data_IF_557158403421
#
_entry.id   IF_557158403421
#
_cell.length_a   1.000
_cell.length_b   1.000
_cell.length_c   1.000
_cell.angle_alpha   90.00
_cell.angle_beta   90.00
_cell.angle_gamma   90.00
#
_symmetry.space_group_name_H-M   'P 1'
#
loop_
_entity.id
_entity.type
_entity.pdbx_description
1 polymer ?
#
# COMPACT_ATOMS: atom_id res chain seq x y z
N UNK A 1 30.55 18.82 66.28
CA UNK A 1 29.39 18.85 67.13
C UNK A 1 28.44 17.71 66.66
N UNK A 2 27.98 16.87 65.87
CA UNK A 2 27.00 16.33 66.11
C UNK A 2 26.23 16.09 64.57
N UNK A 3 25.92 15.60 63.57
CA UNK A 3 25.67 13.93 63.76
C UNK A 3 25.65 13.83 62.10
N UNK A 4 26.35 12.38 61.91
CA UNK A 4 26.30 11.32 60.99
C UNK A 4 24.71 11.18 61.10
N UNK A 5 23.90 10.77 60.11
CA UNK A 5 23.36 9.58 59.93
C UNK A 5 22.77 9.50 58.32
N UNK A 6 22.75 8.18 57.78
CA UNK A 6 21.89 7.16 57.08
C UNK A 6 21.11 7.35 56.25
N UNK A 7 21.38 6.81 55.06
CA UNK A 7 20.47 5.85 54.05
C UNK A 7 21.14 5.00 53.24
N UNK A 8 21.52 3.81 53.97
CA UNK A 8 22.13 2.50 52.95
C UNK A 8 20.81 1.78 52.99
N UNK A 9 19.57 2.07 53.22
CA UNK A 9 18.50 0.82 52.98
C UNK A 9 17.83 0.75 51.62
N UNK A 10 17.83 1.11 50.49
CA UNK A 10 17.09 1.38 49.26
C UNK A 10 17.61 0.15 48.73
N UNK A 11 18.85 0.46 47.84
CA UNK A 11 19.55 -0.72 47.15
C UNK A 11 19.66 -1.95 47.60
N UNK A 12 19.93 -2.66 48.84
CA UNK A 12 19.41 -3.66 49.07
C UNK A 12 18.02 -4.56 48.61
N UNK A 13 17.44 -3.67 48.72
CA UNK A 13 15.88 -4.36 48.58
C UNK A 13 15.80 -5.06 47.04
N UNK A 14 15.95 -3.87 46.07
CA UNK A 14 16.01 -3.93 44.70
C UNK A 14 16.94 -5.05 44.33
N UNK A 15 18.58 -5.40 45.22
CA UNK A 15 18.96 -6.74 44.46
C UNK A 15 18.07 -7.97 45.08
N UNK A 16 17.12 -7.99 45.62
CA UNK A 16 16.51 -9.52 46.15
C UNK A 16 15.65 -9.67 45.07
N UNK A 17 14.49 -8.14 45.15
CA UNK A 17 13.62 -8.32 44.15
C UNK A 17 14.19 -9.18 42.58
N UNK A 18 14.62 -8.52 41.97
CA UNK A 18 15.72 -9.00 40.64
C UNK A 18 16.03 -10.46 40.79
N UNK A 19 16.26 -11.26 41.81
CA UNK A 19 16.70 -12.46 41.91
C UNK A 19 15.35 -13.59 42.29
N UNK A 20 14.05 -13.30 42.06
CA UNK A 20 13.06 -13.97 42.55
C UNK A 20 12.03 -13.96 41.50
N UNK A 21 12.81 -13.56 40.07
CA UNK A 21 12.16 -12.98 38.57
C UNK A 21 12.53 -14.72 38.17
N UNK A 22 11.68 -15.68 37.73
CA UNK A 22 12.62 -17.04 36.65
C UNK A 22 12.93 -16.56 35.83
N UNK A 23 14.13 -17.16 35.18
CA UNK A 23 14.77 -17.04 34.06
C UNK A 23 13.50 -16.84 33.02
N UNK A 24 13.49 -15.75 31.99
CA UNK A 24 12.86 -15.75 30.75
C UNK A 24 13.01 -16.97 30.20
N UNK A 25 12.24 -18.23 30.00
CA UNK A 25 11.52 -19.08 29.26
C UNK A 25 11.55 -18.52 27.88
N UNK A 26 12.60 -18.38 26.65
CA UNK A 26 12.65 -18.66 25.41
C UNK A 26 11.11 -19.24 25.25
N UNK A 27 9.91 -18.33 24.81
CA UNK A 27 8.85 -19.01 24.59
C UNK A 27 9.28 -19.47 23.15
N UNK A 28 9.48 -20.99 22.78
CA UNK A 28 9.52 -21.54 21.69
C UNK A 28 7.84 -21.78 21.66
N UNK A 29 7.52 -21.09 20.73
CA UNK A 29 6.21 -21.17 19.99
C UNK A 29 6.29 -22.16 19.27
N UNK A 30 5.28 -22.79 19.38
CA UNK A 30 5.13 -24.19 18.53
C UNK A 30 4.49 -23.68 17.40
N UNK A 31 4.24 -24.71 16.70
CA UNK A 31 3.53 -24.48 15.27
C UNK A 31 2.14 -23.73 15.53
N UNK A 32 1.93 -22.44 15.13
CA UNK A 32 0.66 -21.85 15.22
C UNK A 32 -0.31 -22.81 14.27
N UNK A 33 -1.39 -23.56 14.98
CA UNK A 33 -2.65 -24.01 14.19
C UNK A 33 -3.63 -23.11 13.63
N UNK A 34 -3.34 -22.39 12.41
CA UNK A 34 -4.82 -21.57 11.95
C UNK A 34 -5.71 -22.16 11.66
N UNK A 35 -5.98 -23.09 11.79
CA UNK A 35 -7.02 -24.36 11.56
C UNK A 35 -8.63 -24.14 11.86
N UNK A 36 -8.67 -23.14 13.30
CA UNK A 36 -9.83 -23.72 14.30
C UNK A 36 -10.65 -22.06 14.22
N UNK A 37 -9.60 -20.99 14.08
CA UNK A 37 -10.01 -19.41 14.43
C UNK A 37 -10.99 -19.08 13.62
N UNK A 38 -10.87 -19.39 11.72
CA UNK A 38 -11.54 -18.68 10.83
C UNK A 38 -12.92 -18.95 10.46
N UNK A 39 -13.75 -18.29 10.52
CA UNK A 39 -15.21 -17.90 10.97
C UNK A 39 -15.57 -19.20 9.84
N UNK A 40 -16.48 -20.14 10.11
CA UNK A 40 -16.38 -21.60 9.54
C UNK A 40 -17.72 -21.38 8.33
N UNK A 41 -18.49 -19.66 8.59
CA UNK A 41 -19.29 -19.16 7.74
C UNK A 41 -18.51 -18.81 6.60
N UNK A 42 -17.41 -18.71 5.98
CA UNK A 42 -16.38 -18.29 4.89
C UNK A 42 -16.39 -19.91 3.64
N UNK A 43 -17.31 -19.31 2.91
CA UNK A 43 -17.30 -20.08 1.89
C UNK A 43 -17.29 -18.73 0.54
N UNK A 44 -16.00 -19.02 0.54
CA UNK A 44 -15.55 -18.24 -0.60
C UNK A 44 -15.49 -18.71 -1.76
N UNK A 45 -16.33 -18.88 -2.92
CA UNK A 45 -16.06 -19.55 -4.54
C UNK A 45 -15.10 -20.74 -4.18
N UNK A 46 -15.40 -22.01 -4.52
CA UNK A 46 -14.79 -23.29 -4.43
C UNK A 46 -13.78 -23.15 -5.69
N UNK A 47 -12.53 -23.48 -5.27
CA UNK A 47 -11.51 -22.95 -6.42
C UNK A 47 -11.28 -23.90 -7.44
N UNK A 48 -12.44 -24.82 -7.40
CA UNK A 48 -12.09 -25.60 -8.49
C UNK A 48 -12.61 -25.30 -10.50
N UNK A 49 -12.75 -24.11 -10.17
CA UNK A 49 -13.40 -23.52 -11.63
C UNK A 49 -12.23 -22.58 -12.06
N UNK A 50 -11.68 -22.58 -12.48
CA UNK A 50 -9.98 -22.25 -12.73
C UNK A 50 -9.33 -23.09 -14.23
N UNK A 51 -10.10 -22.57 -15.27
CA UNK A 51 -8.63 -23.41 -16.49
C UNK A 51 -7.48 -22.94 -16.41
N UNK A 52 -6.79 -24.27 -16.32
CA UNK A 52 -5.49 -24.68 -16.76
C UNK A 52 -4.62 -23.96 -18.03
N UNK A 53 -4.19 -22.83 -17.97
CA UNK A 53 -3.38 -22.37 -18.84
C UNK A 53 -1.96 -22.98 -19.27
N UNK A 54 -2.33 -23.51 -20.79
CA UNK A 54 -1.26 -23.49 -21.63
C UNK A 54 -0.76 -22.62 -22.74
N UNK A 55 0.65 -21.75 -22.39
CA UNK A 55 1.36 -20.97 -23.11
C UNK A 55 1.19 -19.62 -23.67
N UNK A 56 2.01 -19.18 -22.48
CA UNK A 56 2.12 -17.48 -22.89
C UNK A 56 3.93 -17.62 -23.81
N UNK A 57 4.12 -17.77 -24.91
CA UNK A 57 4.81 -17.65 -25.47
C UNK A 57 5.58 -16.15 -26.22
N UNK A 58 6.10 -15.67 -25.59
CA UNK A 58 6.88 -14.70 -26.19
C UNK A 58 7.06 -13.38 -25.22
N UNK A 59 8.34 -12.85 -24.73
CA UNK A 59 8.84 -11.79 -23.64
C UNK A 59 8.08 -12.13 -22.47
N UNK A 60 9.14 -12.97 -21.83
CA UNK A 60 8.66 -12.63 -20.39
C UNK A 60 9.03 -14.57 -19.88
N UNK A 61 9.34 -15.47 -20.43
CA UNK A 61 9.30 -16.89 -20.30
C UNK A 61 10.11 -17.47 -18.97
N UNK A 62 11.28 -16.74 -18.22
CA UNK A 62 11.69 -16.82 -17.04
C UNK A 62 10.94 -16.79 -15.54
N UNK A 63 9.71 -16.31 -16.00
CA UNK A 63 8.88 -15.47 -14.06
C UNK A 63 7.93 -16.18 -13.75
N UNK A 64 7.08 -16.77 -14.70
CA UNK A 64 6.34 -18.08 -14.81
C UNK A 64 6.38 -19.11 -14.26
N UNK A 65 6.69 -19.81 -13.37
CA UNK A 65 6.79 -20.68 -12.74
C UNK A 65 5.19 -21.50 -13.27
N UNK A 66 5.25 -22.96 -13.18
CA UNK A 66 4.43 -24.19 -13.96
C UNK A 66 3.21 -24.07 -13.87
N UNK A 67 2.61 -23.33 -11.80
CA UNK A 67 1.66 -23.76 -11.29
C UNK A 67 0.46 -22.28 -11.15
N UNK A 68 0.21 -21.63 -12.11
CA UNK A 68 -0.41 -20.36 -12.03
C UNK A 68 -1.80 -20.70 -12.52
N UNK A 69 -3.08 -21.06 -11.16
CA UNK A 69 -4.16 -20.34 -11.45
C UNK A 69 -4.25 -18.62 -11.78
N UNK A 70 -3.37 -18.17 -11.45
CA UNK A 70 -3.71 -16.48 -11.45
C UNK A 70 -3.15 -16.14 -12.83
N UNK A 71 -2.83 -16.77 -14.09
CA UNK A 71 -2.04 -16.62 -15.66
C UNK A 71 -3.73 -16.49 -16.25
N UNK A 72 -4.92 -17.30 -15.58
CA UNK A 72 -6.12 -16.67 -16.07
C UNK A 72 -6.83 -15.02 -15.72
N UNK A 73 -6.47 -14.90 -14.21
CA UNK A 73 -6.42 -13.76 -14.09
C UNK A 73 -5.76 -12.54 -14.58
N UNK A 74 -5.00 -12.73 -14.63
CA UNK A 74 -3.93 -11.57 -15.53
C UNK A 74 -4.34 -11.44 -16.87
N UNK A 75 -4.77 -12.67 -17.58
CA UNK A 75 -4.85 -12.51 -18.96
C UNK A 75 -6.55 -11.95 -19.11
N UNK A 76 -7.09 -12.49 -18.48
CA UNK A 76 -8.78 -11.66 -18.07
C UNK A 76 -8.98 -10.59 -17.89
N UNK A 77 -7.03 -10.05 -17.03
CA UNK A 77 -6.96 -8.23 -16.86
C UNK A 77 -6.05 -7.44 -17.81
N UNK A 78 -5.28 -8.37 -18.68
CA UNK A 78 -5.39 -7.98 -20.07
C UNK A 78 -5.99 -7.88 -21.41
N UNK A 79 -6.94 -9.13 -20.79
CA UNK A 79 -8.07 -9.24 -22.52
C UNK A 79 -8.50 -8.17 -22.11
N UNK A 80 -9.13 -7.99 -20.96
CA UNK A 80 -10.19 -6.72 -20.71
C UNK A 80 -9.74 -5.38 -20.92
N UNK A 81 -8.66 -5.23 -20.72
CA UNK A 81 -7.85 -3.89 -21.19
C UNK A 81 -7.03 -3.47 -22.64
N UNK A 82 -6.88 -4.73 -23.28
CA UNK A 82 -6.53 -4.83 -24.41
C UNK A 82 -7.29 -5.03 -25.98
N UNK A 83 -8.57 -3.56 -26.30
CA UNK A 83 -8.99 -4.07 -27.01
C UNK A 83 -8.52 -4.07 -28.63
N UNK A 84 -9.04 -4.66 -29.41
CA UNK A 84 -8.49 -4.76 -31.18
C UNK A 84 -8.03 -3.56 -31.62
N UNK A 85 -8.30 -2.41 -30.82
CA UNK A 85 -7.83 -1.08 -31.31
C UNK A 85 -6.94 -0.36 -30.89
N UNK A 86 -6.58 -1.31 -29.87
CA UNK A 86 -4.84 -0.81 -29.05
C UNK A 86 -6.03 0.38 -27.86
N UNK A 87 -6.89 0.50 -27.11
CA UNK A 87 -7.79 1.46 -26.55
C UNK A 87 -8.13 0.04 -25.12
N UNK A 88 -8.53 0.77 -24.15
CA UNK A 88 -9.48 0.23 -23.21
C UNK A 88 -10.54 -0.25 -23.73
N UNK A 89 -11.10 -1.54 -23.20
CA UNK A 89 -12.34 -1.89 -23.85
C UNK A 89 -13.72 -0.97 -22.71
N UNK A 90 -13.20 -0.83 -21.55
CA UNK A 90 -13.82 -0.11 -20.51
C UNK A 90 -12.88 0.60 -19.79
N UNK A 91 -12.75 1.70 -19.26
CA UNK A 91 -12.61 2.34 -18.02
C UNK A 91 -13.18 1.91 -16.46
N UNK A 92 -12.36 1.08 -15.49
CA UNK A 92 -12.80 0.89 -14.26
C UNK A 92 -12.71 2.27 -13.46
N UNK A 93 -13.57 2.43 -12.54
CA UNK A 93 -14.15 3.32 -11.54
C UNK A 93 -13.44 2.88 -10.10
N UNK A 94 -12.25 3.29 -9.95
CA UNK A 94 -11.75 3.31 -8.40
C UNK A 94 -12.56 4.73 -7.56
N UNK A 95 -13.01 4.31 -6.42
CA UNK A 95 -14.23 4.76 -5.79
C UNK A 95 -13.29 5.47 -4.24
N UNK A 96 -14.25 6.16 -3.69
CA UNK A 96 -13.53 6.22 -2.39
C UNK A 96 -14.27 5.04 -1.37
N UNK A 97 -13.73 4.61 -0.35
CA UNK A 97 -14.38 3.72 0.52
C UNK A 97 -15.67 3.63 1.20
N UNK A 98 -15.86 4.90 1.62
CA UNK A 98 -17.85 5.22 2.14
C UNK A 98 -18.31 5.27 0.83
N UNK A 99 -18.16 5.34 -0.31
CA UNK A 99 -18.86 4.86 -1.35
C UNK A 99 -19.32 3.32 -2.01
N UNK A 100 -18.11 2.51 -1.77
CA UNK A 100 -18.58 1.29 -1.81
C UNK A 100 -19.71 0.96 -1.25
N UNK A 101 -20.54 -0.35 -1.79
CA UNK A 101 -21.88 -0.75 -0.95
C UNK A 101 -20.85 -1.80 0.51
N UNK A 102 -22.02 -2.19 0.44
CA UNK A 102 -21.56 -3.31 1.84
C UNK A 102 -21.03 -4.81 1.01
N UNK A 103 -21.81 -5.12 0.35
CA UNK A 103 -21.47 -5.94 -0.79
C UNK A 103 -19.84 -5.53 -1.16
N UNK A 104 -20.04 -4.93 -1.72
CA UNK A 104 -18.55 -4.38 -2.07
C UNK A 104 -17.23 -4.61 -0.98
N UNK A 105 -17.64 -3.80 0.36
CA UNK A 105 -16.58 -4.16 1.01
C UNK A 105 -16.39 -5.75 1.89
N UNK A 106 -17.35 -5.92 1.92
CA UNK A 106 -17.90 -7.40 2.00
C UNK A 106 -16.82 -8.31 1.42
N UNK A 107 -16.94 -8.06 0.14
CA UNK A 107 -16.10 -8.83 -1.28
C UNK A 107 -14.70 -8.76 -0.92
N UNK A 108 -14.36 -7.45 -1.23
CA UNK A 108 -13.00 -6.92 -0.47
C UNK A 108 -12.08 -7.26 0.51
N UNK A 109 -12.98 -7.45 1.96
CA UNK A 109 -12.83 -8.04 2.76
C UNK A 109 -12.21 -9.83 3.02
N UNK A 110 -13.25 -10.00 2.34
CA UNK A 110 -13.30 -11.78 1.42
C UNK A 110 -11.99 -11.79 0.79
N UNK A 111 -11.74 -11.11 -0.32
CA UNK A 111 -10.58 -11.32 -0.50
C UNK A 111 -8.99 -10.95 -0.45
N UNK A 112 -9.11 -10.09 0.32
CA UNK A 112 -7.96 -10.28 1.26
C UNK A 112 -7.59 -10.96 1.83
N UNK A 113 -8.93 -11.98 2.53
CA UNK A 113 -8.32 -13.24 3.58
C UNK A 113 -8.17 -14.61 2.11
N UNK A 114 -8.58 -14.26 0.97
CA UNK A 114 -8.25 -15.46 -0.04
C UNK A 114 -7.41 -14.88 0.20
N UNK A 115 -6.27 -13.83 -0.32
CA UNK A 115 -4.83 -13.87 -0.48
C UNK A 115 -4.26 -14.46 0.83
N UNK A 116 -4.84 -14.44 1.59
CA UNK A 116 -3.84 -14.76 3.23
C UNK A 116 -3.62 -16.23 2.98
N UNK A 117 -5.09 -16.91 2.66
CA UNK A 117 -4.80 -18.50 1.84
C UNK A 117 -4.00 -18.89 1.23
N UNK A 118 -3.94 -18.35 -0.05
CA UNK A 118 -3.24 -18.54 -0.99
C UNK A 118 -1.71 -18.80 -0.94
N UNK A 119 -1.12 -19.94 -1.28
CA UNK A 119 0.63 -20.14 -1.58
C UNK A 119 1.02 -18.94 -2.02
N UNK A 120 2.30 -18.59 -1.65
CA UNK A 120 3.31 -18.15 -2.18
C UNK A 120 3.61 -18.29 -3.73
N UNK A 121 3.51 -16.80 -4.45
CA UNK A 121 3.97 -17.41 -6.08
C UNK A 121 5.46 -17.45 -6.24
N UNK A 122 6.10 -16.25 -4.99
CA UNK A 122 7.40 -16.03 -5.20
C UNK A 122 8.08 -16.94 -4.01
N UNK A 123 7.73 -17.71 -3.23
CA UNK A 123 8.65 -18.76 -2.85
C UNK A 123 9.20 -20.09 -3.60
N UNK A 124 8.24 -20.53 -4.72
CA UNK A 124 8.62 -21.20 -5.40
C UNK A 124 9.53 -20.90 -6.30
N UNK A 125 9.76 -19.94 -6.98
CA UNK A 125 10.74 -19.05 -7.81
C UNK A 125 12.46 -18.92 -7.37
N UNK A 126 12.14 -18.77 -5.83
CA UNK A 126 13.37 -18.17 -4.85
C UNK A 126 14.07 -19.22 -4.58
N UNK A 127 14.86 -19.58 -4.56
CA UNK A 127 15.93 -20.39 -4.18
C UNK A 127 16.14 -20.06 -2.41
N UNK A 128 16.61 -19.06 -1.88
CA UNK A 128 16.26 -19.11 -0.50
C UNK A 128 14.86 -18.95 -0.16
N UNK A 129 13.97 -18.65 -0.38
CA UNK A 129 12.48 -18.76 0.01
C UNK A 129 11.96 -20.21 0.14
N UNK A 130 12.74 -20.98 -0.55
CA UNK A 130 11.94 -22.70 -0.62
C UNK A 130 12.17 -23.42 0.68
N UNK A 131 11.06 -24.37 1.04
CA UNK A 131 10.33 -24.45 2.25
C UNK A 131 9.92 -23.73 3.02
N UNK A 132 9.61 -22.45 2.82
CA UNK A 132 8.69 -22.00 3.77
C UNK A 132 7.46 -21.85 3.29
N UNK A 133 6.37 -21.78 4.29
CA UNK A 133 4.91 -21.88 3.99
C UNK A 133 4.38 -20.34 4.23
N UNK A 134 4.58 -19.39 3.01
CA UNK A 134 3.85 -18.30 3.03
C UNK A 134 3.16 -17.72 1.96
N UNK A 135 2.30 -16.64 2.57
CA UNK A 135 0.96 -16.40 1.53
C UNK A 135 1.38 -15.25 0.28
N UNK A 136 0.36 -15.78 -0.76
CA UNK A 136 0.29 -14.54 -1.76
C UNK A 136 0.30 -12.90 -1.19
N UNK A 137 -0.71 -12.79 -0.07
CA UNK A 137 -0.79 -12.12 1.07
C UNK A 137 0.64 -11.00 0.93
N UNK A 138 1.74 -12.32 1.76
CA UNK A 138 3.17 -12.30 2.10
C UNK A 138 4.04 -11.35 0.91
N UNK A 139 3.81 -12.02 -0.20
CA UNK A 139 4.96 -12.02 -1.58
C UNK A 139 4.52 -10.16 -1.85
N UNK A 140 3.61 -9.56 -1.31
CA UNK A 140 3.09 -7.85 -1.60
C UNK A 140 4.13 -7.88 -0.86
N UNK A 141 4.01 -7.78 0.32
CA UNK A 141 5.60 -7.48 1.66
C UNK A 141 6.73 -7.57 1.04
N UNK A 142 7.28 -8.93 0.86
CA UNK A 142 8.62 -9.09 0.63
C UNK A 142 8.64 -8.20 -0.53
N UNK A 143 7.54 -7.85 -1.78
CA UNK A 143 8.20 -7.21 -2.55
C UNK A 143 8.41 -5.78 -2.58
N UNK A 144 7.91 -5.00 -1.75
CA UNK A 144 7.76 -4.06 -1.01
C UNK A 144 9.07 -3.51 -0.61
N UNK A 145 9.54 -4.52 0.65
CA UNK A 145 10.56 -4.49 1.69
C UNK A 145 11.69 -4.90 0.51
N UNK A 146 11.71 -5.79 -0.41
CA UNK A 146 13.36 -5.81 -1.18
C UNK A 146 13.50 -4.52 -1.92
N UNK A 147 12.33 -3.98 -2.02
CA UNK A 147 12.87 -2.77 -3.62
C UNK A 147 12.47 -1.35 -2.76
N UNK A 148 12.32 -1.55 -1.13
CA UNK A 148 11.94 -0.35 -0.69
C UNK A 148 12.98 0.72 -0.60
N UNK A 149 14.33 0.46 -1.13
CA UNK A 149 15.46 1.51 -1.49
C UNK A 149 15.20 1.90 -3.25
N UNK A 150 14.73 1.77 -4.03
CA UNK A 150 14.61 1.88 -5.04
C UNK A 150 13.49 2.42 -5.44
N UNK A 151 12.20 2.15 -4.35
CA UNK A 151 10.95 2.68 -5.08
C UNK A 151 10.07 3.82 -3.71
N UNK A 152 11.27 4.37 -2.61
CA UNK A 152 10.98 5.44 -1.70
C UNK A 152 11.82 6.53 -2.40
N UNK A 153 11.05 7.83 -2.07
CA UNK A 153 12.18 9.20 -2.07
C UNK A 153 13.03 8.59 -3.74
N UNK A 154 12.44 8.58 -4.32
CA UNK A 154 12.87 8.31 -5.67
C UNK A 154 11.86 9.01 -6.79
N UNK A 155 11.94 9.34 -8.26
CA UNK A 155 11.44 9.44 -9.08
C UNK A 155 10.25 8.19 -9.16
N UNK A 156 10.75 6.47 -9.34
CA UNK A 156 10.00 5.17 -9.27
C UNK A 156 8.69 5.53 -8.34
N UNK A 157 8.62 6.34 -7.11
CA UNK A 157 7.73 6.16 -6.28
C UNK A 157 6.51 5.93 -6.99
N UNK A 158 6.35 7.36 -7.53
CA UNK A 158 4.07 6.88 -7.85
C UNK A 158 4.56 6.13 -9.04
N UNK A 159 5.22 5.91 -9.82
CA UNK A 159 4.79 4.81 -11.02
C UNK A 159 5.11 3.18 -10.56
N UNK A 160 5.90 2.93 -9.84
CA UNK A 160 5.51 1.60 -8.98
C UNK A 160 4.84 1.29 -8.61
N UNK A 161 4.47 1.87 -7.23
CA UNK A 161 3.16 2.36 -6.77
C UNK A 161 1.81 1.81 -7.61
N UNK A 162 1.75 2.54 -8.79
CA UNK A 162 0.71 2.54 -9.48
C UNK A 162 0.52 0.77 -10.24
N UNK A 163 1.37 0.33 -10.35
CA UNK A 163 1.49 -0.80 -11.02
C UNK A 163 1.42 -2.00 -10.20
N UNK A 164 1.91 -1.97 -8.62
CA UNK A 164 2.06 -2.63 -7.46
C UNK A 164 -0.01 -2.47 -7.72
N UNK A 165 -0.36 -1.87 -7.55
CA UNK A 165 -1.47 -1.35 -7.20
C UNK A 165 -2.61 -2.03 -8.10
N UNK A 166 -1.84 -2.14 -9.49
CA UNK A 166 -2.79 -3.33 -10.40
C UNK A 166 -2.17 -5.12 -10.04
N UNK A 167 -1.17 -5.25 -9.69
CA UNK A 167 -0.64 -6.01 -9.33
C UNK A 167 -1.71 -7.25 -8.48
N UNK A 168 -2.04 -5.32 -6.94
CA UNK A 168 -3.39 -6.17 -6.58
C UNK A 168 -4.68 -6.35 -6.57
N UNK A 169 -5.06 -5.17 -7.39
CA UNK A 169 -6.46 -5.65 -7.96
C UNK A 169 -6.50 -6.95 -8.99
N UNK A 170 -5.23 -7.62 -10.06
CA UNK A 170 -5.60 -8.79 -10.06
C UNK A 170 -5.66 -9.88 -9.43
N UNK A 171 -5.09 -9.61 -8.14
CA UNK A 171 -4.79 -10.91 -7.39
C UNK A 171 -6.36 -10.80 -6.40
N UNK A 172 -7.08 -9.91 -6.11
CA UNK A 172 -8.07 -9.82 -5.74
C UNK A 172 -9.32 -10.47 -6.77
N UNK A 173 -8.78 -9.93 -8.08
CA UNK A 173 -9.73 -10.68 -8.68
C UNK A 173 -9.61 -12.29 -8.80
N UNK A 174 -8.17 -12.49 -8.85
CA UNK A 174 -8.22 -14.06 -8.78
C UNK A 174 -8.93 -14.58 -7.67
N UNK A 175 -8.74 -13.44 -6.44
CA UNK A 175 -10.02 -13.59 -5.30
C UNK A 175 -11.66 -13.97 -5.29
N UNK A 176 -12.32 -13.76 -6.37
CA UNK A 176 -13.41 -13.25 -6.83
C UNK A 176 -13.87 -11.99 -6.69
N UNK A 177 -13.26 -10.81 -6.15
CA UNK A 177 -13.39 -9.55 -5.94
C UNK A 177 -13.74 -8.88 -7.40
N UNK A 178 -15.37 -8.62 -7.62
CA UNK A 178 -15.16 -8.18 -9.09
C UNK A 178 -15.86 -6.57 -8.67
N UNK A 179 -15.77 -5.69 -7.27
CA UNK A 179 -16.11 -4.69 -6.97
C UNK A 179 -15.30 -3.45 -7.55
N UNK A 180 -15.76 -2.68 -7.51
CA UNK A 180 -14.62 -1.15 -7.48
C UNK A 180 -13.77 -1.40 -6.77
N UNK A 181 -12.31 -0.69 -7.48
CA UNK A 181 -11.00 -0.65 -6.54
C UNK A 181 -11.19 0.64 -5.48
N UNK A 182 -11.20 0.39 -4.09
CA UNK A 182 -11.48 1.73 -3.69
C UNK A 182 -9.88 1.77 -2.86
N UNK A 183 -10.65 3.49 -2.96
CA UNK A 183 -9.22 4.51 -2.26
C UNK A 183 -9.91 5.30 -0.43
N UNK A 184 -8.69 5.48 -0.18
CA UNK A 184 -9.23 6.29 1.49
C UNK A 184 -8.94 7.94 1.35
N UNK A 185 -9.75 8.66 1.16
CA UNK A 185 -9.43 9.85 0.62
C UNK A 185 -9.37 10.16 2.58
N UNK A 186 -7.91 10.26 2.89
CA UNK A 186 -8.03 10.52 4.36
C UNK A 186 -7.94 12.15 4.60
N UNK A 187 -7.76 12.98 4.14
CA UNK A 187 -8.21 14.53 4.30
C UNK A 187 -9.14 14.80 4.48
N UNK A 188 -10.73 13.67 4.35
CA UNK A 188 -11.87 13.75 4.64
C UNK A 188 -11.88 13.86 6.46
N UNK A 189 -11.16 12.64 7.30
CA UNK A 189 -10.75 12.75 7.93
C UNK A 189 -9.41 13.43 9.21
N UNK A 190 -9.14 14.32 8.44
CA UNK A 190 -7.98 14.67 8.93
C UNK A 190 -8.92 16.12 9.16
N UNK A 191 -9.26 16.52 8.34
CA UNK A 191 -10.45 18.14 8.31
C UNK A 191 -11.65 17.93 9.52
N UNK A 192 -12.00 16.92 9.61
CA UNK A 192 -13.01 16.52 11.30
C UNK A 192 -12.35 16.32 12.79
N UNK A 193 -11.01 15.95 12.15
CA UNK A 193 -10.02 16.15 13.26
C UNK A 193 -9.33 14.89 14.01
N UNK A 194 -9.51 13.80 13.73
CA UNK A 194 -9.46 12.23 14.31
C UNK A 194 -9.24 11.36 12.95
N UNK A 195 -7.93 10.86 12.81
CA UNK A 195 -7.79 9.33 11.98
C UNK A 195 -8.67 8.44 12.51
N UNK A 196 -8.79 8.07 13.89
CA UNK A 196 -9.03 7.26 14.45
C UNK A 196 -10.53 6.82 14.32
N UNK A 197 -11.04 8.21 14.21
CA UNK A 197 -12.92 8.27 14.01
C UNK A 197 -13.29 7.74 12.39
N UNK A 198 -12.44 7.77 11.47
CA UNK A 198 -12.73 7.40 10.57
C UNK A 198 -13.34 5.90 10.19
N UNK A 199 -14.72 6.47 9.69
CA UNK A 199 -15.57 4.74 8.86
C UNK A 199 -14.38 3.76 7.97
N UNK A 200 -13.15 4.51 7.93
CA UNK A 200 -11.99 3.19 7.44
C UNK A 200 -11.53 2.57 7.98
N UNK A 201 -11.17 3.21 9.57
CA UNK A 201 -10.24 1.81 10.27
C UNK A 201 -11.73 1.82 10.82
N UNK A 202 -12.79 2.26 10.85
CA UNK A 202 -13.85 1.12 12.21
C UNK A 202 -13.79 -0.46 11.60
N UNK A 203 -14.77 -1.38 12.57
CA UNK A 203 -14.55 -2.76 13.31
C UNK A 203 -15.08 -2.95 12.17
N UNK A 204 -16.69 -2.71 12.31
CA UNK A 204 -18.00 -2.82 11.79
C UNK A 204 -18.25 -2.38 10.27
N UNK A 205 -17.65 -0.99 9.82
CA UNK A 205 -18.13 -0.48 8.35
C UNK A 205 -16.40 -0.53 7.75
N UNK A 206 -15.51 -0.84 8.03
CA UNK A 206 -13.96 -0.42 7.90
C UNK A 206 -12.43 -1.49 7.60
N UNK A 207 -11.80 -1.21 7.60
CA UNK A 207 -10.68 -1.98 7.39
C UNK A 207 -9.71 -2.58 9.17
N UNK A 208 -10.53 -2.35 10.23
CA UNK A 208 -10.55 -2.34 11.55
C UNK A 208 -9.61 -0.90 11.84
N UNK A 209 -9.86 -1.14 13.52
CA UNK A 209 -8.86 0.12 14.18
C UNK A 209 -7.71 -0.04 14.98
N UNK A 210 -7.46 0.26 16.25
CA UNK A 210 -5.96 0.67 16.70
C UNK A 210 -5.98 -0.80 17.28
N UNK A 211 -5.08 -1.12 17.27
CA UNK A 211 -4.64 -3.17 17.97
C UNK A 211 -4.58 -2.53 19.60
N UNK A 212 -4.52 -4.17 19.90
CA UNK A 212 -4.60 -4.34 21.45
C UNK A 212 -3.50 -3.92 22.44
N UNK A 213 -3.13 -2.46 23.10
CA UNK A 213 -1.82 -2.32 23.57
C UNK A 213 -1.44 -3.71 24.67
N UNK A 214 -2.39 -4.57 25.04
CA UNK A 214 -1.80 -5.67 25.92
C UNK A 214 -0.85 -6.79 25.09
N UNK A 215 -1.22 -6.88 23.75
CA UNK A 215 -0.42 -7.39 22.73
C UNK A 215 0.04 -6.57 21.78
N UNK A 216 0.80 -6.00 22.21
CA UNK A 216 2.06 -4.76 21.70
C UNK A 216 1.61 -4.41 20.77
N UNK A 217 -0.12 -4.32 20.19
CA UNK A 217 -0.70 -3.39 18.91
C UNK A 217 -1.41 -4.63 17.91
N UNK A 218 -1.12 -5.74 18.47
CA UNK A 218 -2.38 -6.57 17.32
C UNK A 218 -3.39 -6.55 17.47
N UNK A 219 -4.21 -6.88 16.22
CA UNK A 219 -5.46 -6.04 15.78
C UNK A 219 -6.26 -7.02 16.77
N UNK A 220 -7.21 -7.62 17.28
CA UNK A 220 -7.76 -8.45 17.53
C UNK A 220 -9.21 -8.49 17.31
N UNK A 221 -9.80 -6.75 17.19
CA UNK A 221 -11.55 -7.00 16.32
C UNK A 221 -11.59 -5.89 15.36
N UNK A 222 -12.19 -5.94 14.72
CA UNK A 222 -12.75 -6.21 13.72
C UNK A 222 -12.75 -7.09 12.42
N UNK A 223 -12.58 -6.94 10.67
CA UNK A 223 -12.85 -7.91 9.62
C UNK A 223 -11.61 -8.21 9.80
N UNK A 224 -10.01 -8.04 9.97
CA UNK A 224 -8.98 -8.71 10.01
C UNK A 224 -7.86 -8.62 11.21
N UNK A 225 -8.65 -8.83 12.23
CA UNK A 225 -8.63 -9.53 13.65
C UNK A 225 -7.95 -10.91 13.26
N UNK A 226 -6.06 -10.53 13.94
CA UNK A 226 -5.46 -12.00 13.60
C UNK A 226 -5.37 -12.37 12.68
N UNK A 227 -4.87 -11.33 11.22
CA UNK A 227 -4.58 -11.51 10.07
C UNK A 227 -3.41 -12.06 10.25
N UNK A 228 -2.99 -12.93 9.74
CA UNK A 228 -1.99 -13.94 9.93
C UNK A 228 -0.49 -13.28 8.74
N UNK A 229 0.52 -12.76 9.21
CA UNK A 229 1.47 -12.47 8.16
C UNK A 229 2.49 -13.02 8.57
N UNK A 230 3.49 -12.84 7.96
CA UNK A 230 4.71 -13.71 7.34
C UNK A 230 6.22 -12.76 7.26
N UNK A 231 5.79 -11.64 6.80
CA UNK A 231 7.27 -11.15 6.78
C UNK A 231 7.25 -9.71 7.23
N UNK A 232 8.38 -9.36 7.92
CA UNK A 232 8.86 -8.29 8.70
C UNK A 232 10.40 -7.71 8.30
N UNK A 233 10.35 -6.31 8.39
CA UNK A 233 11.72 -5.89 8.59
C UNK A 233 12.23 -5.28 9.64
N UNK A 234 13.10 -6.25 10.57
CA UNK A 234 13.48 -5.96 11.72
C UNK A 234 14.75 -5.74 11.47
N UNK A 235 15.54 -4.97 10.95
CA UNK A 235 16.48 -4.18 10.95
C UNK A 235 16.54 -2.58 10.61
N UNK A 236 17.58 -1.72 11.38
CA UNK A 236 17.92 -0.59 10.54
C UNK A 236 17.32 -0.42 9.38
N UNK A 237 17.00 0.80 9.32
CA UNK A 237 16.87 0.96 7.51
C UNK A 237 18.02 1.33 6.75
N UNK A 238 19.17 1.24 7.23
CA UNK A 238 20.19 0.94 6.33
C UNK A 238 20.43 0.10 6.21
N UNK A 239 19.77 -1.55 6.68
CA UNK A 239 20.07 -2.75 6.14
C UNK A 239 18.89 -3.02 5.88
N UNK A 240 17.90 -3.17 4.77
CA UNK A 240 16.55 -3.36 4.27
C UNK A 240 17.11 -5.07 3.78
N UNK A 241 15.99 -5.86 4.72
CA UNK A 241 15.86 -7.44 4.61
C UNK A 241 14.53 -7.86 4.86
N UNK A 242 14.00 -8.75 3.98
CA UNK A 242 12.78 -9.11 4.37
C UNK A 242 13.22 -10.34 5.64
N UNK A 243 12.86 -10.37 6.94
CA UNK A 243 12.99 -11.67 7.57
C UNK A 243 11.67 -12.12 7.58
N UNK A 244 11.70 -13.54 7.85
CA UNK A 244 10.93 -14.69 7.47
C UNK A 244 10.28 -14.44 9.16
N UNK A 245 9.34 -14.43 10.03
CA UNK A 245 8.81 -14.25 11.17
C UNK A 245 7.13 -13.84 11.46
N UNK A 246 6.79 -15.28 11.00
CA UNK A 246 5.12 -15.04 11.34
C UNK A 246 4.63 -14.30 12.66
N UNK A 247 3.73 -13.52 12.31
CA UNK A 247 2.83 -12.90 13.68
C UNK A 247 1.60 -12.26 13.02
N UNK A 248 0.64 -11.77 14.01
CA UNK A 248 -0.66 -11.53 13.44
C UNK A 248 -0.27 -9.66 13.22
N UNK A 249 -0.95 -9.10 11.98
CA UNK A 249 -1.41 -8.08 12.15
C UNK A 249 -1.16 -6.78 13.39
N UNK A 250 -0.61 -6.11 12.81
CA UNK A 250 -0.44 -4.89 14.00
C UNK A 250 -0.44 -3.41 13.33
N UNK A 251 -1.35 -2.75 14.23
CA UNK A 251 -1.65 -1.33 13.76
C UNK A 251 -1.47 -0.75 15.66
N UNK A 252 -1.00 0.72 15.57
CA UNK A 252 -1.01 0.93 16.72
C UNK A 252 -1.10 2.82 16.31
N UNK A 253 -2.25 3.32 16.64
CA UNK A 253 -1.87 4.59 16.07
C UNK A 253 -1.64 5.46 17.01
N UNK A 254 -0.50 6.87 15.98
CA UNK A 254 -0.06 7.74 16.86
C UNK A 254 1.99 6.77 17.18
N UNK A 255 2.20 6.05 16.78
CA UNK A 255 3.47 4.82 17.29
C UNK A 255 4.14 5.43 16.53
N UNK A 256 4.34 6.00 15.33
CA UNK A 256 5.26 6.09 13.67
C UNK A 256 5.75 7.29 14.42
N UNK A 257 5.03 8.23 15.70
CA UNK A 257 5.76 9.35 15.78
C UNK A 257 6.87 9.54 17.05
N UNK A 258 7.73 9.96 17.21
CA UNK A 258 8.62 10.15 18.57
C UNK A 258 7.77 10.50 19.77
N UNK A 259 7.88 9.35 21.04
CA UNK A 259 7.21 9.55 21.84
C UNK A 259 6.84 10.86 22.89
N UNK A 260 8.04 11.85 22.79
CA UNK A 260 8.14 13.05 22.88
C UNK A 260 8.06 14.12 22.02
N UNK A 261 7.13 14.27 21.56
CA UNK A 261 6.70 15.40 20.53
C UNK A 261 5.53 15.46 20.34
N UNK A 262 4.62 16.31 21.48
CA UNK A 262 3.02 16.74 21.04
C UNK A 262 3.38 17.35 20.16
N UNK A 263 3.14 16.98 18.81
CA UNK A 263 3.13 17.68 17.32
C UNK A 263 1.75 17.61 16.84
N UNK A 264 1.11 18.62 17.59
CA UNK A 264 -0.23 19.12 16.73
C UNK A 264 -0.63 19.32 15.55
N UNK A 265 0.92 19.20 14.37
CA UNK A 265 1.35 19.52 13.42
C UNK A 265 1.30 18.45 12.62
N UNK A 266 1.10 17.07 12.57
CA UNK A 266 1.21 15.83 12.12
C UNK A 266 -0.15 16.01 11.19
N UNK A 267 -1.24 15.85 11.82
CA UNK A 267 -2.92 15.93 11.01
C UNK A 267 -2.78 16.91 9.96
N UNK A 268 -2.08 18.40 10.23
CA UNK A 268 -1.92 18.94 9.26
C UNK A 268 -0.99 18.96 8.02
N UNK A 269 -0.52 18.01 8.34
CA UNK A 269 0.24 17.46 6.72
C UNK A 269 -0.50 16.54 5.71
N UNK A 270 -1.60 16.33 5.87
CA UNK A 270 -2.84 15.35 5.20
C UNK A 270 -3.87 16.35 5.24
N UNK A 271 -4.29 17.17 6.01
CA UNK A 271 -5.51 17.87 5.77
C UNK A 271 -5.73 18.28 4.41
N UNK A 272 -7.26 18.78 3.79
CA UNK A 272 -7.69 19.04 2.23
C UNK A 272 -6.89 20.07 1.93
N UNK A 273 -6.70 20.82 2.90
CA UNK A 273 -5.85 22.72 2.37
C UNK A 273 -4.19 22.14 2.17
N UNK A 274 -3.70 20.93 3.05
CA UNK A 274 -2.29 20.81 2.76
C UNK A 274 -2.17 20.14 1.31
N UNK A 275 -3.01 19.01 1.10
CA UNK A 275 -3.17 17.99 -0.21
C UNK A 275 -3.27 18.99 -1.48
N UNK A 276 -4.63 19.89 -0.95
CA UNK A 276 -4.40 21.04 -2.35
C UNK A 276 -3.69 22.32 -2.63
N UNK A 277 -2.84 22.13 -1.56
CA UNK A 277 -1.20 23.39 -2.13
C UNK A 277 -0.16 22.57 -2.55
N UNK A 278 -0.25 21.21 -2.34
CA UNK A 278 0.76 20.14 -2.94
C UNK A 278 0.31 20.16 -4.50
N UNK A 279 -1.09 19.87 -4.82
CA UNK A 279 -1.39 19.73 -5.95
C UNK A 279 -1.41 21.25 -6.75
N UNK A 280 -1.58 22.38 -6.74
CA UNK A 280 -1.71 23.44 -6.91
C UNK A 280 -0.48 24.24 -7.02
N UNK A 281 0.17 24.24 -6.33
CA UNK A 281 1.98 24.61 -6.09
C UNK A 281 3.13 23.87 -6.94
N UNK A 282 2.84 22.84 -7.01
CA UNK A 282 3.91 21.70 -7.53
C UNK A 282 3.68 21.64 -9.58
N UNK A 283 4.60 22.26 -10.03
CA UNK A 283 4.30 22.62 -11.39
C UNK A 283 5.11 21.42 -11.87
N UNK A 284 6.26 20.65 -11.34
CA UNK A 284 7.40 19.73 -11.92
C UNK A 284 6.57 18.38 -11.32
N UNK A 285 7.16 17.47 -12.13
CA UNK A 285 6.57 15.69 -11.55
C UNK A 285 8.10 16.00 -10.17
N UNK A 286 9.45 16.27 -10.03
CA UNK A 286 10.40 16.23 -9.49
C UNK A 286 10.09 17.19 -7.80
N UNK A 287 9.22 18.08 -8.54
CA UNK A 287 8.70 18.92 -7.25
C UNK A 287 7.20 18.27 -6.42
N UNK A 288 6.32 17.56 -7.41
CA UNK A 288 5.13 16.81 -7.11
C UNK A 288 5.72 15.74 -5.76
N UNK A 289 6.49 14.99 -6.87
CA UNK A 289 6.69 13.68 -5.80
C UNK A 289 6.90 13.73 -4.70
N UNK A 290 8.27 14.47 -4.04
CA UNK A 290 8.73 14.75 -3.01
C UNK A 290 8.16 15.57 -1.82
N UNK A 291 7.00 16.48 -2.37
CA UNK A 291 6.07 17.22 -1.62
C UNK A 291 4.95 16.08 -1.38
N UNK A 292 4.84 15.31 -2.29
CA UNK A 292 3.75 14.30 -1.48
C UNK A 292 4.04 13.04 -0.90
N UNK A 293 5.13 12.76 -1.17
CA UNK A 293 5.98 11.58 -0.64
C UNK A 293 6.02 12.12 0.94
N UNK A 294 7.12 12.68 0.97
CA UNK A 294 7.55 13.71 1.85
C UNK A 294 9.39 13.50 1.97
N UNK A 295 10.07 14.00 2.47
CA UNK A 295 11.38 14.12 3.13
C UNK A 295 11.77 13.23 3.63
N UNK A 296 12.63 12.27 3.43
CA UNK A 296 13.82 11.26 4.10
C UNK A 296 14.09 12.21 5.07
N UNK A 297 14.32 11.22 6.51
CA UNK A 297 14.35 12.07 8.07
C UNK A 297 13.81 13.32 8.23
N UNK A 298 12.91 13.37 7.29
CA UNK A 298 12.37 15.30 7.86
C UNK A 298 10.87 14.69 8.80
N UNK A 299 10.81 15.97 9.52
CA UNK A 299 9.63 15.00 10.49
C UNK A 299 8.80 16.70 10.92
N UNK A 300 9.54 17.72 10.04
CA UNK A 300 8.96 18.58 10.45
C UNK A 300 7.76 18.62 9.54
N UNK A 301 6.63 20.32 9.33
CA UNK A 301 5.82 19.61 8.78
C UNK A 301 5.86 20.55 7.30
N UNK A 302 7.40 20.87 6.87
CA UNK A 302 7.67 21.29 5.48
C UNK A 302 8.20 19.96 4.74
N UNK A 303 8.61 19.09 5.87
CA UNK A 303 9.81 17.71 4.98
C UNK A 303 8.30 16.72 4.99
N UNK A 304 7.36 16.52 6.16
CA UNK A 304 6.26 15.64 6.23
C UNK A 304 5.44 15.49 4.80
N UNK A 305 5.73 14.77 3.81
CA UNK A 305 4.67 15.07 2.75
C UNK A 305 2.95 13.95 3.54
N UNK A 306 2.08 14.56 2.61
CA UNK A 306 0.71 13.56 3.11
C UNK A 306 1.30 12.11 3.37
N UNK A 307 1.45 11.36 2.26
CA UNK A 307 2.10 9.98 2.42
C UNK A 307 2.76 9.39 3.53
N UNK A 308 3.74 9.92 3.96
CA UNK A 308 4.62 9.69 5.09
C UNK A 308 3.83 9.84 6.24
N UNK A 309 3.20 10.91 6.34
CA UNK A 309 2.35 11.62 7.65
C UNK A 309 1.32 10.20 7.72
N UNK A 310 0.77 9.94 6.89
CA UNK A 310 -0.23 8.61 7.23
C UNK A 310 0.27 7.56 7.61
N UNK A 311 1.46 7.25 7.02
CA UNK A 311 2.35 5.75 7.46
C UNK A 311 2.72 5.99 8.98
N UNK A 312 2.81 6.60 9.53
CA UNK A 312 2.93 7.54 10.75
C UNK A 312 1.96 7.49 11.26
N UNK A 313 0.75 7.88 11.06
CA UNK A 313 -0.34 8.33 11.99
C UNK A 313 -0.98 6.85 12.11
N UNK A 314 -0.88 6.09 11.37
CA UNK A 314 -1.70 4.76 11.38
C UNK A 314 -0.23 3.69 12.35
N UNK A 315 0.93 4.08 12.78
CA UNK A 315 1.58 3.37 13.28
C UNK A 315 1.90 1.49 12.88
N UNK A 316 2.01 0.66 14.33
CA UNK A 316 2.05 -0.66 13.77
C UNK A 316 3.45 -0.91 12.84
N UNK A 317 2.76 -1.47 12.05
CA UNK A 317 3.69 -2.18 10.32
C UNK A 317 3.87 -1.12 9.81
N UNK A 318 2.84 0.10 9.64
CA UNK A 318 2.75 1.21 8.40
C UNK A 318 3.86 2.01 8.41
N UNK A 319 5.00 2.22 9.31
CA UNK A 319 6.03 2.87 9.48
C UNK A 319 7.15 2.25 8.88
N UNK A 320 7.21 1.36 8.73
CA UNK A 320 8.20 0.24 7.97
C UNK A 320 8.29 -0.09 6.83
N UNK A 321 9.28 -0.86 5.96
CA UNK A 321 9.32 -1.27 4.49
C UNK A 321 8.25 -2.59 4.57
N UNK A 322 7.74 -2.65 5.46
CA UNK A 322 6.63 -4.28 5.85
C UNK A 322 5.68 -3.72 5.62
N UNK A 323 4.99 -2.21 5.45
CA UNK A 323 4.19 -1.45 5.43
C UNK A 323 2.77 -2.36 4.49
N UNK A 324 2.95 -2.81 3.73
CA UNK A 324 1.92 -3.47 2.97
C UNK A 324 1.22 -4.67 3.86
N UNK A 325 1.60 -5.11 5.00
CA UNK A 325 1.40 -6.05 5.90
C UNK A 325 0.01 -4.94 6.34
N UNK A 326 -0.36 -4.22 6.01
CA UNK A 326 -2.04 -3.25 6.65
C UNK A 326 -2.63 -3.17 5.51
N UNK A 327 -3.86 -3.69 5.73
CA UNK A 327 -4.87 -3.27 4.51
C UNK A 327 -5.02 -2.41 4.15
N UNK A 328 -4.81 -1.55 5.51
CA UNK A 328 -5.21 0.09 5.11
C UNK A 328 -4.07 0.94 3.87
N UNK A 329 -2.46 0.12 3.85
CA UNK A 329 -1.69 0.42 2.74
C UNK A 329 -2.20 0.77 1.52
N UNK A 330 -3.02 -0.25 1.06
CA UNK A 330 -3.86 -0.34 -0.10
C UNK A 330 -4.30 0.55 -0.82
N UNK A 331 -5.07 1.08 0.22
CA UNK A 331 -6.42 2.00 -0.02
C UNK A 331 -5.49 3.21 0.33
N UNK A 332 -4.28 3.57 1.15
CA UNK A 332 -3.77 4.70 1.18
C UNK A 332 -3.19 4.92 -0.29
N UNK A 333 -2.66 3.93 -0.73
CA UNK A 333 -1.47 4.04 -1.86
C UNK A 333 -2.68 4.43 -3.17
N UNK A 334 -3.89 3.95 -3.06
CA UNK A 334 -4.72 4.16 -4.01
C UNK A 334 -5.69 5.55 -3.97
N UNK A 335 -5.32 6.51 -2.63
CA UNK A 335 -5.38 7.68 -3.00
C UNK A 335 -4.29 8.49 -3.35
N UNK A 336 -3.02 7.84 -2.82
CA UNK A 336 -1.51 8.84 -3.03
C UNK A 336 -1.73 8.50 -4.81
N UNK A 337 -2.02 7.97 -5.31
CA UNK A 337 -2.34 7.58 -6.92
C UNK A 337 -3.11 8.57 -7.59
N UNK A 338 -4.24 8.61 -7.01
CA UNK A 338 -5.44 9.53 -6.99
C UNK A 338 -5.16 10.75 -7.27
N UNK A 339 -4.02 11.12 -6.07
CA UNK A 339 -3.61 12.65 -6.37
C UNK A 339 -2.78 13.10 -7.26
N UNK A 340 -1.84 12.10 -7.71
CA UNK A 340 -0.81 11.97 -8.96
C UNK A 340 -2.11 12.27 -10.28
N UNK A 341 -2.71 11.57 -10.57
CA UNK A 341 -3.76 11.66 -11.20
C UNK A 341 -4.07 12.74 -11.46
N UNK A 342 -5.11 13.08 -10.09
CA UNK A 342 -5.45 14.86 -10.28
C UNK A 342 -4.31 15.87 -10.59
N UNK A 343 -3.22 15.11 -10.20
CA UNK A 343 -1.94 16.77 -10.76
C UNK A 343 -2.20 16.20 -12.28
N UNK A 344 -1.66 15.26 -12.68
CA UNK A 344 -1.24 14.94 -14.18
C UNK A 344 -2.79 16.01 -14.84
N UNK A 345 -3.85 15.48 -14.17
CA UNK A 345 -4.70 16.22 -15.30
C UNK A 345 -5.24 17.57 -15.24
N UNK A 346 -4.19 18.20 -14.52
CA UNK A 346 -4.81 20.17 -13.79
C UNK A 346 -5.44 20.36 -12.74
N UNK A 347 -6.40 19.16 -12.48
CA UNK A 347 -7.62 18.90 -10.85
C UNK A 347 -7.43 19.05 -9.91
N UNK A 348 -8.22 19.84 -9.36
CA UNK A 348 -8.44 20.27 -7.74
C UNK A 348 -9.10 18.81 -6.96
N UNK A 349 -8.51 18.82 -5.36
CA UNK A 349 -9.92 17.55 -4.96
C UNK A 349 -11.08 18.47 -4.79
N UNK A 350 -11.66 19.70 -4.93
CA UNK A 350 -13.00 20.15 -5.24
C UNK A 350 -13.49 19.63 -6.64
N UNK A 351 -12.58 19.24 -7.33
CA UNK A 351 -13.70 18.63 -8.76
C UNK A 351 -13.77 17.12 -9.04
N UNK A 352 -13.11 16.94 -7.81
CA UNK A 352 -13.77 15.14 -7.20
C UNK A 352 -14.69 15.03 -6.69
N UNK A 353 -15.03 15.83 -5.60
CA UNK A 353 -15.82 16.17 -4.51
C UNK A 353 -17.22 16.34 -5.01
N UNK A 354 -16.66 17.51 -5.20
CA UNK A 354 -18.37 18.72 -5.78
C UNK A 354 -19.35 17.75 -6.90
N UNK A 355 -18.60 16.78 -7.51
CA UNK A 355 -19.23 16.37 -8.58
C UNK A 355 -19.69 15.15 -8.74
N UNK A 356 -19.88 14.32 -6.94
CA UNK A 356 -19.64 13.08 -7.35
C UNK A 356 -20.26 12.76 -8.86
N UNK A 357 -19.59 11.52 -9.18
CA UNK A 357 -19.55 10.90 -10.16
C UNK A 357 -19.56 11.85 -11.88
N UNK A 358 -20.16 12.53 -11.78
CA UNK A 358 -20.86 13.12 -12.98
C UNK A 358 -19.77 14.00 -14.01
N UNK A 359 -18.55 14.40 -13.42
CA UNK A 359 -17.29 15.07 -13.72
C UNK A 359 -16.23 13.90 -14.00
N UNK A 360 -16.02 13.16 -13.37
CA UNK A 360 -15.27 12.09 -13.52
C UNK A 360 -15.93 11.13 -14.28
N UNK A 361 -16.77 10.60 -13.92
CA UNK A 361 -17.80 10.23 -15.10
C UNK A 361 -17.87 10.68 -16.55
N UNK A 362 -18.03 11.83 -16.23
CA UNK A 362 -17.83 12.91 -17.91
C UNK A 362 -16.28 12.70 -18.51
N UNK A 363 -15.13 12.74 -17.62
CA UNK A 363 -14.22 12.67 -18.17
C UNK A 363 -13.61 11.56 -18.19
N UNK A 364 -14.22 9.93 -17.55
CA UNK A 364 -13.84 8.89 -18.59
C UNK A 364 -15.00 8.07 -19.37
N UNK A 365 -16.26 8.76 -19.91
CA UNK A 365 -16.80 8.73 -20.70
C UNK A 365 -16.15 9.70 -21.92
N UNK A 366 -15.67 10.82 -21.57
CA UNK A 366 -15.24 11.43 -23.02
C UNK A 366 -13.54 10.75 -23.10
N UNK A 367 -12.84 10.26 -22.19
CA UNK A 367 -11.73 9.52 -22.82
C UNK A 367 -11.89 8.32 -23.70
N UNK A 368 -12.77 7.57 -22.97
CA UNK A 368 -13.19 6.45 -23.82
C UNK A 368 -14.21 6.83 -25.28
N UNK A 369 -14.74 8.48 -25.37
CA UNK A 369 -14.98 8.25 -26.58
C UNK A 369 -13.90 9.29 -27.58
N UNK A 370 -12.68 9.31 -27.00
CA UNK A 370 -11.60 10.02 -27.70
C UNK A 370 -11.21 9.39 -29.15
N UNK A 371 -11.74 8.07 -29.36
CA UNK A 371 -11.78 7.20 -30.84
C UNK A 371 -12.90 8.06 -31.56
N UNK A 372 -13.57 8.36 -31.64
CA UNK A 372 -14.81 8.72 -32.35
C UNK A 372 -15.00 10.22 -32.62
N UNK A 373 -13.75 11.51 -32.40
CA UNK A 373 -14.08 12.87 -33.71
C UNK A 373 -14.86 13.66 -32.65
N UNK A 374 -15.64 13.66 -31.27
CA UNK A 374 -16.18 14.89 -30.78
C UNK A 374 -15.51 15.59 -29.23
N UNK A 375 -15.54 15.90 -28.83
CA UNK A 375 -15.19 17.58 -27.96
C UNK A 375 -13.88 16.95 -27.12
N UNK A 376 -12.75 17.22 -27.89
CA UNK A 376 -11.45 16.84 -27.07
C UNK A 376 -11.38 17.68 -25.46
N UNK A 377 -11.12 16.85 -24.41
CA UNK A 377 -10.52 17.49 -23.39
C UNK A 377 -9.02 17.34 -24.02
N UNK A 378 -8.50 18.84 -24.23
CA UNK A 378 -7.05 18.77 -24.22
C UNK A 378 -6.17 18.29 -23.19
N UNK A 379 -6.11 17.48 -22.96
CA UNK A 379 -5.16 17.30 -22.00
C UNK A 379 -3.72 17.85 -22.09
N UNK A 380 -3.10 17.96 -21.75
CA UNK A 380 -1.70 19.03 -20.94
C UNK A 380 -0.62 17.97 -20.93
N UNK A 381 0.06 16.90 -22.24
CA UNK A 381 0.59 15.98 -22.27
C UNK A 381 1.26 16.26 -21.76
N UNK A 382 2.34 17.30 -21.75
CA UNK A 382 3.59 17.40 -20.85
C UNK A 382 4.00 17.08 -19.59
N UNK A 383 2.29 17.73 -19.17
CA UNK A 383 2.11 17.42 -17.55
C UNK A 383 1.57 15.84 -17.44
N UNK A 384 0.85 15.49 -18.19
CA UNK A 384 0.57 13.56 -18.55
C UNK A 384 1.58 12.70 -18.35
N UNK A 385 2.55 13.31 -19.03
CA UNK A 385 4.17 12.09 -19.43
C UNK A 385 5.29 13.31 -18.83
N UNK A 386 5.16 14.41 -17.69
CA UNK A 386 5.77 14.60 -16.57
C UNK A 386 6.48 13.37 -15.83
N UNK A 387 7.81 13.36 -16.02
CA UNK A 387 8.64 12.58 -15.50
C UNK A 387 9.94 12.77 -15.49
N UNK A 388 10.63 13.24 -13.96
CA UNK A 388 11.82 13.82 -14.28
C UNK A 388 12.48 13.66 -12.56
N UNK A 389 13.50 13.15 -11.77
CA UNK A 389 13.86 13.64 -10.82
C UNK A 389 15.51 12.46 -10.78
N UNK A 390 15.43 11.84 -9.21
CA UNK A 390 16.40 10.91 -9.02
C UNK A 390 16.02 9.81 -9.28
N UNK A 391 16.93 8.89 -9.38
CA UNK A 391 16.66 7.09 -9.88
C UNK A 391 17.25 6.87 -8.90
N UNK A 392 18.03 7.66 -7.15
CA UNK A 392 18.61 6.51 -6.51
C UNK A 392 18.56 8.17 -5.36
N UNK A 393 18.43 7.63 -4.18
CA UNK A 393 17.68 8.61 -2.88
C UNK A 393 19.05 9.32 -3.20
N UNK A 394 18.87 10.56 -2.75
CA UNK A 394 19.62 11.36 -1.96
C UNK A 394 20.39 10.97 -0.60
N UNK A 395 21.69 10.16 -0.49
CA UNK A 395 22.04 10.63 0.00
C UNK A 395 23.56 11.24 0.20
N UNK A 396 24.02 11.72 1.25
CA UNK A 396 24.98 12.86 2.03
C UNK A 396 25.96 13.62 0.69
N UNK A 397 26.07 12.98 -0.19
CA UNK A 397 26.82 12.73 -1.51
C UNK A 397 26.42 13.42 -2.47
N UNK A 398 24.74 14.11 -2.39
CA UNK A 398 24.35 15.05 -3.49
C UNK A 398 24.15 14.36 -4.78
N UNK A 399 24.55 12.83 -5.22
CA UNK A 399 24.86 12.66 -6.76
C UNK A 399 23.70 12.01 -7.17
N UNK A 400 22.23 11.58 -6.51
CA UNK A 400 21.08 11.48 -6.83
C UNK A 400 20.72 10.43 -7.89
N UNK A 401 22.12 9.64 -8.67
CA UNK A 401 22.18 9.09 -9.55
C UNK A 401 21.85 9.34 -10.79
N UNK A 402 21.40 8.73 -12.06
CA UNK A 402 21.40 9.31 -13.66
C UNK A 402 20.07 9.97 -12.98
N UNK A 403 19.46 10.71 -14.13
CA UNK A 403 18.37 11.50 -14.41
C UNK A 403 17.02 10.02 -14.35
N UNK A 404 15.70 10.41 -13.68
CA UNK A 404 15.17 9.86 -14.08
C UNK A 404 14.34 9.45 -15.69
N UNK A 405 13.90 8.46 -16.37
CA UNK A 405 13.57 8.81 -17.78
C UNK A 405 12.27 7.81 -17.80
N UNK A 406 11.23 8.08 -18.45
CA UNK A 406 10.07 7.26 -19.12
C UNK A 406 10.29 6.08 -19.76
N UNK A 407 11.68 5.10 -20.10
CA UNK A 407 11.18 4.41 -20.32
C UNK A 407 12.42 3.43 -19.13
N UNK A 408 12.43 4.25 -17.99
CA UNK A 408 13.01 3.24 -17.00
C UNK A 408 12.22 2.75 -16.72
N UNK A 409 12.35 0.74 -16.19
CA UNK A 409 11.81 -0.01 -16.03
C UNK A 409 11.03 -0.39 -14.50
N UNK A 410 9.85 -0.60 -14.20
CA UNK A 410 9.20 -1.09 -12.83
C UNK A 410 8.91 -2.69 -13.05
N UNK A 411 9.48 -3.16 -12.13
CA UNK A 411 10.19 -4.38 -11.72
C UNK A 411 9.03 -4.68 -10.31
N UNK A 412 8.39 -5.82 -10.70
CA UNK A 412 7.69 -6.32 -9.13
C UNK A 412 8.21 -7.89 -8.61
N UNK A 413 9.86 -7.95 -9.50
CA UNK A 413 10.23 -8.93 -8.95
C UNK A 413 9.65 -10.16 -9.21
N UNK A 414 8.50 -10.26 -10.22
CA UNK A 414 7.49 -11.48 -10.76
C UNK A 414 6.91 -11.68 -10.10
N UNK A 415 6.22 -10.70 -8.93
CA UNK A 415 4.81 -10.82 -8.68
C UNK A 415 3.82 -10.53 -9.44
N UNK A 416 3.00 -11.63 -10.22
CA UNK A 416 1.83 -11.62 -10.99
C UNK A 416 1.93 -10.55 -12.30
N UNK A 417 2.55 -9.90 -12.06
CA UNK A 417 2.84 -9.25 -13.45
C UNK A 417 4.04 -8.70 -14.34
N UNK A 418 4.66 -8.39 -15.50
CA UNK A 418 6.07 -8.26 -16.18
C UNK A 418 6.34 -7.26 -15.52
N UNK A 419 7.68 -6.69 -15.95
CA UNK A 419 8.29 -5.72 -15.96
C UNK A 419 7.80 -4.37 -16.68
N UNK A 420 7.39 -4.00 -16.53
CA UNK A 420 6.76 -2.55 -17.75
C UNK A 420 7.72 -1.10 -18.07
N UNK A 421 7.97 -0.86 -18.63
CA UNK A 421 8.39 0.78 -18.88
C UNK A 421 7.36 1.83 -18.31
N UNK A 422 8.35 2.50 -17.54
CA UNK A 422 7.21 3.82 -16.48
C UNK A 422 6.32 4.98 -17.63
N UNK A 423 6.87 4.95 -18.91
CA UNK A 423 5.75 5.37 -20.21
C UNK A 423 4.46 5.05 -20.35
N UNK A 424 4.32 3.42 -19.93
CA UNK A 424 3.00 2.88 -20.02
C UNK A 424 2.31 2.96 -18.52
N UNK A 425 3.05 3.41 -17.59
CA UNK A 425 1.98 3.46 -16.14
C UNK A 425 2.16 5.42 -16.26
N UNK A 426 2.07 6.31 -17.23
CA UNK A 426 1.74 7.33 -17.45
C UNK A 426 0.40 8.20 -17.48
N UNK A 427 -0.35 7.50 -18.27
CA UNK A 427 -2.08 7.62 -19.04
C UNK A 427 -2.54 6.86 -18.21
N UNK A 428 -3.26 6.55 -16.60
CA UNK A 428 -4.60 5.56 -16.13
C UNK A 428 -5.41 5.54 -17.23
N UNK A 429 -5.87 5.87 -18.22
CA UNK A 429 -6.77 5.25 -19.28
C UNK A 429 -6.53 4.90 -19.98
N UNK A 430 -5.31 4.41 -20.29
CA UNK A 430 -4.76 3.52 -21.68
C UNK A 430 -4.33 2.38 -20.88
N UNK A 431 -4.51 1.20 -21.90
CA UNK A 431 -3.94 0.11 -21.21
C UNK A 431 -1.82 0.11 -20.82
N UNK A 432 -1.90 -0.90 -19.96
CA UNK A 432 -2.53 -1.43 -19.15
C UNK A 432 -3.32 -1.27 -17.83
N UNK A 433 -3.43 -0.09 -17.66
CA UNK A 433 -4.20 0.58 -16.89
C UNK A 433 -6.00 0.76 -16.68
N UNK A 434 -6.62 1.10 -17.85
CA UNK A 434 -7.63 1.47 -17.69
C UNK A 434 -8.63 1.21 -16.36
N UNK A 435 -8.64 2.85 -15.95
CA UNK A 435 -9.12 3.22 -14.67
C UNK A 435 -8.96 4.63 -14.66
N UNK A 436 -10.00 4.87 -13.61
CA UNK A 436 -10.12 6.52 -13.69
C UNK A 436 -10.37 6.82 -11.70
N UNK A 437 -10.36 7.80 -11.34
CA UNK A 437 -10.53 8.40 -9.87
C UNK A 437 -12.14 8.78 -10.06
N UNK A 438 -13.22 8.61 -9.04
CA UNK A 438 -14.92 9.05 -8.69
C UNK A 438 -15.02 9.73 -7.43
#
# INVERSE_FOLDING_TARGET
MQSLSLTLAPLLLIKILLALLPPTSAFSVGPIDFGSDLDPSFNGPALDHFPRITGLQSAGNEILGSDIEYGAAVRQYFDATSGPKRGCQSLRPRVEWRALTPQERKGWIQAVWCLAKRPSVLTSTQTNLTGLHTSLLSDFTLVHIRLFQTIHFVAAFLPWHRWYLIARDVAMRGCGYDGRTPYWDWSIDADKGSLADSPVLSDDRGVGGNGNSLLRGVVTSGPFARLPLEYVNVRPQSEIVPTYSPHFFNRTFGSGFAPNRTHPLQEDAYTTSTVQKVLLTSTKYSDFQPRLEGLRGRLDSVGMGPHTAIHRALGGDMPFPHSANDPAFFLHHANVDRLWWLWQLGLSLKDTRRFGSSKAEKYGTRVLRRGRGDDDIELDQDRLYAFDGNTIEYRNDSTGGPPASLNDVQSLLGLLLPNIPTYQLMDASRPPLCYYYI
#
